data_IF_668510647670
#
_entry.id   IF_668510647670
#
_cell.length_a   1.000
_cell.length_b   1.000
_cell.length_c   1.000
_cell.angle_alpha   90.00
_cell.angle_beta   90.00
_cell.angle_gamma   90.00
#
_symmetry.space_group_name_H-M   'P 1'
#
loop_
_entity.id
_entity.type
_entity.pdbx_description
1 polymer ?
#
# COMPACT_ATOMS: atom_id res chain seq x y z
N UNK A 1 8.40 -8.85 -0.69
CA UNK A 1 8.04 -8.87 -2.38
C UNK A 1 8.76 -7.75 -3.02
N UNK A 2 9.66 -8.09 -3.66
CA UNK A 2 10.66 -7.15 -3.88
C UNK A 2 10.39 -6.76 -5.53
N UNK A 3 10.41 -5.52 -6.50
CA UNK A 3 10.15 -6.01 -7.62
C UNK A 3 11.29 -5.06 -8.16
N UNK A 4 12.57 -5.56 -9.18
CA UNK A 4 13.33 -5.50 -9.92
C UNK A 4 13.07 -4.90 -11.09
N UNK A 5 13.29 -3.37 -11.01
CA UNK A 5 12.68 -2.82 -12.64
C UNK A 5 13.93 -2.41 -13.36
N UNK A 6 13.86 -2.57 -14.59
CA UNK A 6 14.90 -1.46 -15.65
C UNK A 6 15.13 -0.01 -15.26
N UNK A 7 13.84 -0.04 -15.06
CA UNK A 7 13.68 1.88 -15.49
C UNK A 7 11.87 1.70 -14.49
N UNK A 8 11.82 2.57 -13.99
CA UNK A 8 10.36 2.89 -12.99
C UNK A 8 9.33 3.19 -13.93
N UNK A 9 9.17 2.91 -15.13
CA UNK A 9 8.75 3.57 -16.30
C UNK A 9 9.11 2.65 -17.70
N UNK A 10 8.21 2.05 -18.39
CA UNK A 10 8.02 1.39 -19.26
C UNK A 10 6.93 2.52 -20.68
N UNK A 11 7.34 2.57 -21.83
CA UNK A 11 6.04 2.99 -22.70
C UNK A 11 5.93 4.46 -22.31
N UNK A 12 6.61 5.09 -21.80
CA UNK A 12 5.57 6.46 -21.24
C UNK A 12 4.82 6.44 -19.64
N UNK A 13 4.66 5.15 -19.33
CA UNK A 13 4.20 5.18 -18.08
C UNK A 13 4.69 4.27 -16.99
N UNK A 14 4.29 5.18 -15.71
CA UNK A 14 5.27 4.21 -14.49
C UNK A 14 4.67 2.72 -13.92
N UNK A 15 5.33 2.53 -13.30
CA UNK A 15 4.58 1.18 -12.47
C UNK A 15 4.32 1.15 -11.33
N UNK A 16 2.55 1.06 -10.96
CA UNK A 16 2.42 1.23 -9.79
C UNK A 16 2.18 -0.15 -8.82
N UNK A 17 2.89 -0.05 -7.60
CA UNK A 17 3.68 -1.06 -6.97
C UNK A 17 2.00 -2.20 -6.68
N UNK A 18 0.38 -1.85 -6.49
CA UNK A 18 -0.45 -2.33 -6.35
C UNK A 18 -0.72 -3.43 -7.53
N UNK A 19 -0.22 -2.76 -8.90
CA UNK A 19 -0.41 -3.88 -9.88
C UNK A 19 0.58 -4.53 -10.60
N UNK A 20 1.81 -4.50 -9.58
CA UNK A 20 3.19 -5.34 -9.57
C UNK A 20 2.43 -6.72 -8.52
N UNK A 21 1.75 -6.39 -7.44
CA UNK A 21 1.67 -7.46 -6.37
C UNK A 21 0.51 -8.80 -6.81
N UNK A 22 -0.63 -7.91 -7.88
CA UNK A 22 -1.90 -8.66 -8.27
C UNK A 22 -1.68 -10.18 -8.69
N UNK A 23 -0.64 -9.48 -10.14
CA UNK A 23 -0.34 -11.41 -10.78
C UNK A 23 1.05 -12.11 -9.73
N UNK A 24 1.20 -11.66 -8.76
CA UNK A 24 2.06 -12.37 -7.40
C UNK A 24 1.06 -13.20 -6.63
N UNK A 25 0.22 -12.53 -6.48
CA UNK A 25 -1.13 -12.79 -4.99
C UNK A 25 -2.12 -14.01 -6.23
N UNK A 26 -2.09 -14.18 -7.64
CA UNK A 26 -3.02 -14.81 -8.31
C UNK A 26 -2.12 -15.84 -8.03
N UNK A 27 -0.55 -15.98 -8.61
CA UNK A 27 0.13 -17.42 -8.44
C UNK A 27 0.49 -17.65 -7.39
N UNK A 28 0.71 -17.23 -6.18
CA UNK A 28 0.73 -18.10 -4.82
C UNK A 28 -0.16 -18.24 -4.42
N UNK A 29 -1.04 -17.75 -4.37
CA UNK A 29 -2.58 -17.77 -3.35
C UNK A 29 -3.34 -18.90 -4.46
N UNK A 30 -4.12 -18.36 -5.38
CA UNK A 30 -4.89 -18.80 -6.23
C UNK A 30 -4.36 -20.15 -6.98
N UNK A 31 -3.08 -20.23 -7.55
CA UNK A 31 -2.51 -20.99 -8.11
C UNK A 31 -2.01 -22.42 -7.55
N UNK A 32 -0.81 -21.96 -7.16
CA UNK A 32 0.00 -22.83 -5.49
C UNK A 32 -0.84 -23.34 -4.71
N UNK A 33 -2.03 -22.47 -4.11
CA UNK A 33 -2.67 -22.87 -3.35
C UNK A 33 -2.13 -22.23 -1.11
N UNK A 34 -0.87 -21.49 -1.44
CA UNK A 34 -0.30 -20.48 -0.10
C UNK A 34 -1.68 -19.86 0.81
N UNK A 35 -1.40 -19.53 1.69
CA UNK A 35 -2.34 -19.43 3.26
C UNK A 35 -3.60 -20.06 2.46
N UNK A 36 -3.93 -21.15 2.22
CA UNK A 36 -4.63 -22.22 2.21
C UNK A 36 -5.58 -21.49 1.02
N UNK A 37 -5.15 -21.55 -0.15
CA UNK A 37 -5.60 -20.98 -1.59
C UNK A 37 -6.69 -19.99 -1.47
N UNK A 38 -6.55 -18.93 -0.46
CA UNK A 38 -7.47 -18.16 -0.12
C UNK A 38 -6.86 -16.93 0.18
N UNK A 39 -7.26 -15.87 -0.64
CA UNK A 39 -7.06 -14.22 -0.09
C UNK A 39 -7.40 -13.62 0.66
N UNK A 40 -8.42 -13.54 1.41
CA UNK A 40 -8.64 -13.32 2.48
C UNK A 40 -7.72 -14.11 4.07
N UNK A 41 -6.50 -14.99 3.58
CA UNK A 41 -6.44 -15.27 4.87
C UNK A 41 -4.80 -14.67 4.66
N UNK A 42 -4.14 -14.03 3.46
CA UNK A 42 -3.56 -13.21 3.81
C UNK A 42 -3.42 -12.39 4.88
N UNK A 43 -2.36 -12.06 5.98
CA UNK A 43 -2.47 -11.52 6.84
C UNK A 43 -1.82 -9.87 7.02
N UNK A 44 -0.74 -9.81 6.32
CA UNK A 44 0.03 -9.03 5.63
C UNK A 44 0.75 -9.09 4.53
N UNK A 45 1.73 -8.35 3.73
CA UNK A 45 2.32 -7.69 2.58
C UNK A 45 3.56 -6.87 2.81
N UNK A 46 3.98 -6.77 1.98
CA UNK A 46 5.39 -6.02 2.00
C UNK A 46 6.04 -5.74 0.74
N UNK A 47 5.68 -4.96 -0.16
CA UNK A 47 6.00 -4.88 -1.36
C UNK A 47 6.97 -3.33 -1.63
N UNK A 48 8.04 -3.44 -2.55
CA UNK A 48 8.97 -2.62 -2.45
C UNK A 48 9.29 -2.88 -4.28
N UNK A 49 9.56 -1.71 -5.24
CA UNK A 49 9.97 -1.30 -6.25
C UNK A 49 11.43 -0.72 -6.21
N UNK A 50 12.43 -1.24 -7.00
CA UNK A 50 13.93 -1.03 -6.79
C UNK A 50 14.47 -1.28 -8.13
N UNK A 51 15.00 0.30 -8.14
CA UNK A 51 15.94 0.34 -10.01
C UNK A 51 16.66 -0.95 -9.67
N UNK A 52 17.10 -1.69 -10.65
CA UNK A 52 17.93 -2.84 -10.71
C UNK A 52 18.20 -3.31 -12.39
N UNK A 53 19.14 -3.21 -12.94
CA UNK A 53 19.51 -4.50 -14.42
C UNK A 53 18.96 -5.70 -14.18
N UNK A 54 18.92 -6.38 -13.32
CA UNK A 54 18.34 -7.71 -13.20
C UNK A 54 16.77 -7.55 -13.03
N UNK A 55 16.07 -7.40 -13.89
CA UNK A 55 14.38 -7.69 -13.60
C UNK A 55 13.92 -8.82 -13.05
N UNK A 56 13.19 -8.73 -12.22
CA UNK A 56 12.50 -9.84 -11.71
C UNK A 56 11.68 -9.36 -10.36
N UNK A 57 10.82 -10.04 -9.99
CA UNK A 57 10.58 -10.22 -8.48
C UNK A 57 10.83 -11.07 -7.62
N UNK A 58 11.53 -10.99 -6.61
CA UNK A 58 12.31 -11.80 -5.20
C UNK A 58 10.75 -11.92 -4.28
N UNK A 59 10.48 -12.82 -3.81
CA UNK A 59 9.49 -12.42 -2.50
C UNK A 59 10.19 -13.49 -1.31
N UNK A 60 9.14 -13.49 -0.23
CA UNK A 60 10.08 -14.21 1.13
C UNK A 60 8.63 -14.27 1.68
N UNK A 61 8.31 -15.37 2.29
CA UNK A 61 7.28 -15.89 3.05
C UNK A 61 7.53 -15.94 4.86
N UNK A 62 6.60 -15.24 5.12
CA UNK A 62 7.17 -15.58 6.92
C UNK A 62 5.61 -15.73 7.20
N UNK A 63 6.09 -16.86 8.69
CA UNK A 63 5.01 -17.55 9.54
C UNK A 63 4.86 -16.48 10.50
N UNK A 64 5.67 -15.28 10.68
CA UNK A 64 5.01 -14.64 11.56
C UNK A 64 4.06 -13.44 11.40
N UNK A 65 3.00 -13.10 12.29
CA UNK A 65 2.29 -12.09 12.21
C UNK A 65 2.66 -10.78 12.10
N UNK A 66 3.72 -10.40 12.86
CA UNK A 66 4.80 -9.52 13.07
C UNK A 66 5.34 -8.64 11.32
N UNK A 67 5.17 -7.23 10.69
CA UNK A 67 5.81 -7.26 9.69
C UNK A 67 7.24 -6.99 10.23
N UNK A 68 7.97 -7.30 9.09
CA UNK A 68 9.17 -6.51 8.71
C UNK A 68 9.51 -5.66 9.05
N UNK A 69 11.11 -5.98 10.02
CA UNK A 69 11.54 -4.21 11.30
C UNK A 69 11.58 -3.23 10.08
N UNK A 70 11.00 -2.12 11.21
CA UNK A 70 10.80 -0.78 10.52
C UNK A 70 11.92 -0.42 9.71
N UNK A 71 11.97 -0.03 7.93
CA UNK A 71 12.52 0.50 7.20
C UNK A 71 13.21 2.00 8.24
N UNK A 72 14.40 2.13 7.86
CA UNK A 72 14.79 3.34 8.54
C UNK A 72 14.49 4.34 7.42
N UNK A 73 13.53 4.70 7.75
CA UNK A 73 12.79 6.05 7.20
C UNK A 73 13.21 7.22 8.20
N UNK A 74 13.61 8.07 7.44
CA UNK A 74 14.67 9.57 7.73
C UNK A 74 13.11 10.79 8.30
N UNK A 75 12.05 10.65 7.95
CA UNK A 75 11.15 11.72 8.22
C UNK A 75 9.53 11.05 8.27
N UNK A 76 8.88 10.60 9.22
CA UNK A 76 7.11 10.46 8.91
C UNK A 76 6.23 11.68 9.05
N UNK A 77 6.14 11.73 7.35
CA UNK A 77 5.49 12.91 7.12
C UNK A 77 3.65 12.97 7.44
N UNK A 78 3.48 11.76 7.25
CA UNK A 78 1.88 11.76 8.04
C UNK A 78 1.69 10.24 9.04
N UNK A 79 0.87 10.38 9.83
CA UNK A 79 0.38 9.29 10.06
C UNK A 79 -0.88 9.32 11.40
N UNK A 80 -1.84 8.93 10.85
CA UNK A 80 -2.85 9.41 11.34
C UNK A 80 -3.98 8.12 11.34
N UNK A 81 -5.15 8.28 12.61
CA UNK A 81 -6.34 7.45 12.07
C UNK A 81 -7.60 7.12 12.01
N UNK A 82 -7.64 6.71 11.05
CA UNK A 82 -9.41 7.07 10.19
C UNK A 82 -10.58 6.00 11.32
N UNK A 83 -11.59 6.53 11.68
CA UNK A 83 -12.19 5.76 12.68
C UNK A 83 -13.69 5.49 11.56
N UNK A 84 -13.95 6.04 10.41
CA UNK A 84 -15.22 6.05 9.64
C UNK A 84 -14.97 5.03 9.12
N UNK A 85 -15.67 4.99 7.69
CA UNK A 85 -16.39 3.90 6.82
C UNK A 85 -15.44 3.85 6.03
N UNK A 86 -14.57 2.73 5.47
CA UNK A 86 -13.37 2.32 5.21
C UNK A 86 -13.54 3.05 3.62
N UNK A 87 -13.00 3.44 2.34
CA UNK A 87 -13.55 4.10 0.94
C UNK A 87 -13.25 2.84 0.72
N UNK A 88 -14.58 3.23 -0.75
CA UNK A 88 -15.14 2.30 -1.46
C UNK A 88 -14.91 2.58 -2.93
N UNK A 89 -14.04 3.68 -3.26
CA UNK A 89 -13.94 4.28 -4.69
C UNK A 89 -12.34 5.12 -4.09
N UNK A 90 -11.47 5.85 -5.42
CA UNK A 90 -10.91 6.57 -5.43
C UNK A 90 -11.32 7.95 -4.98
N UNK A 91 -12.98 8.03 -5.45
CA UNK A 91 -13.15 9.78 -4.92
C UNK A 91 -14.24 9.67 -3.99
N UNK A 92 -14.19 9.09 -3.04
CA UNK A 92 -14.92 8.82 -1.59
C UNK A 92 -14.59 10.22 -0.75
N UNK A 93 -15.01 11.07 -0.74
CA UNK A 93 -15.38 12.30 -0.21
C UNK A 93 -15.19 12.38 0.95
N UNK A 94 -15.51 11.46 2.06
CA UNK A 94 -15.81 11.45 3.36
C UNK A 94 -13.67 11.28 3.98
N UNK A 95 -13.69 10.16 2.90
CA UNK A 95 -12.42 9.92 3.41
C UNK A 95 -10.88 11.61 3.02
N UNK A 96 -11.33 11.49 1.85
CA UNK A 96 -10.45 12.23 1.36
C UNK A 96 -10.39 14.02 2.16
N UNK A 97 -11.65 14.56 2.44
CA UNK A 97 -11.84 15.33 3.18
C UNK A 97 -10.83 15.36 4.83
N UNK A 98 -10.66 13.80 5.52
CA UNK A 98 -10.56 13.58 6.57
C UNK A 98 -9.15 13.72 6.17
N UNK A 99 -8.04 13.01 4.70
CA UNK A 99 -6.48 13.16 4.42
C UNK A 99 -6.03 14.68 4.90
N UNK A 100 -7.23 15.39 3.85
CA UNK A 100 -6.79 17.04 3.35
C UNK A 100 -7.25 17.48 4.97
N UNK A 101 -7.68 17.54 5.87
CA UNK A 101 -7.86 18.28 7.01
C UNK A 101 -6.58 17.56 8.37
N UNK A 102 -5.61 16.52 7.97
CA UNK A 102 -5.21 15.61 8.86
C UNK A 102 -3.47 15.90 7.69
N UNK A 103 -3.28 16.90 6.83
CA UNK A 103 -2.14 16.56 5.86
C UNK A 103 -2.12 18.79 5.74
N UNK A 104 -1.32 19.74 6.28
CA UNK A 104 -1.09 20.63 5.88
C UNK A 104 0.40 21.25 5.15
N UNK A 105 0.78 20.19 4.59
CA UNK A 105 2.13 20.48 3.92
C UNK A 105 2.40 20.12 2.59
N UNK A 106 1.97 20.75 1.55
CA UNK A 106 2.52 20.08 0.28
C UNK A 106 4.29 20.31 -0.03
N UNK A 107 4.77 19.17 -0.03
CA UNK A 107 5.95 18.51 0.14
C UNK A 107 5.93 18.08 -1.12
N UNK A 108 7.22 18.48 -2.16
CA UNK A 108 7.88 17.60 -3.37
C UNK A 108 7.92 16.83 -3.55
N UNK A 109 7.58 15.92 -2.76
CA UNK A 109 8.11 14.50 -2.91
C UNK A 109 8.40 13.43 -3.67
N UNK A 110 9.47 12.50 -3.87
CA UNK A 110 9.55 11.74 -5.11
C UNK A 110 9.10 10.23 -5.07
N UNK A 111 9.68 9.87 -3.89
CA UNK A 111 9.72 8.54 -3.28
C UNK A 111 8.99 8.21 -2.42
N UNK A 112 7.71 7.58 -1.77
CA UNK A 112 7.02 7.21 -0.46
C UNK A 112 7.27 5.78 0.09
N UNK A 113 6.94 5.41 1.16
CA UNK A 113 6.44 4.55 1.81
C UNK A 113 4.86 4.66 2.51
N UNK A 114 4.44 3.95 2.11
CA UNK A 114 2.98 3.54 2.32
C UNK A 114 2.66 2.29 3.20
N UNK A 115 2.28 2.54 4.74
CA UNK A 115 2.12 1.63 5.51
C UNK A 115 0.24 1.82 5.80
N UNK A 116 -0.35 0.86 5.51
CA UNK A 116 -2.05 0.73 5.75
C UNK A 116 -2.18 -0.42 6.63
N UNK A 117 -2.48 0.16 7.95
CA UNK A 117 -3.03 -1.06 8.73
C UNK A 117 -4.52 -0.98 9.77
N UNK A 118 -5.19 -2.01 9.24
CA UNK A 118 -5.90 -2.22 9.82
C UNK A 118 -6.79 -2.98 10.38
N UNK A 119 -7.59 -2.30 11.25
CA UNK A 119 -8.36 -2.88 12.90
C UNK A 119 -8.94 -4.54 13.13
N UNK A 120 -9.69 -4.54 11.60
CA UNK A 120 -10.19 -5.51 11.15
C UNK A 120 -9.34 -6.43 10.93
N UNK A 121 -9.70 -7.71 11.11
CA UNK A 121 -9.23 -9.20 10.65
C UNK A 121 -9.74 -9.87 8.81
N UNK A 122 -10.95 -8.81 8.92
CA UNK A 122 -11.88 -9.86 7.73
C UNK A 122 -11.70 -8.82 6.39
N UNK A 123 -10.69 -7.81 6.31
CA UNK A 123 -10.29 -6.96 4.91
C UNK A 123 -10.03 -8.05 3.94
N UNK A 124 -10.06 -7.99 3.11
CA UNK A 124 -8.98 -8.58 2.06
C UNK A 124 -8.19 -8.38 1.35
N UNK A 125 -6.45 -8.67 1.78
CA UNK A 125 -5.67 -7.81 1.56
C UNK A 125 -5.05 -8.59 -0.10
N UNK A 126 -5.50 -9.80 -0.23
CA UNK A 126 -5.17 -10.04 -1.75
C UNK A 126 -5.92 -9.33 -2.71
N UNK A 127 -6.82 -8.54 -2.97
CA UNK A 127 -7.65 -7.54 -3.80
C UNK A 127 -7.21 -6.39 -3.59
N UNK A 128 -5.29 -6.84 -4.34
CA UNK A 128 -4.92 -5.19 -3.91
C UNK A 128 -5.60 -4.01 -4.94
N UNK A 129 -5.71 -4.70 -6.46
CA UNK A 129 -5.82 -3.94 -7.67
C UNK A 129 -7.20 -2.93 -7.65
N UNK A 130 -8.38 -3.62 -6.90
CA UNK A 130 -9.86 -3.47 -7.13
C UNK A 130 -10.65 -3.46 -5.34
N UNK A 131 -10.09 -3.62 -4.31
CA UNK A 131 -10.18 -3.85 -3.21
C UNK A 131 -9.87 -2.68 -1.91
N UNK A 132 -10.26 -2.40 -0.80
CA UNK A 132 -10.12 -1.67 -0.15
C UNK A 132 -8.25 -0.64 0.23
N UNK A 133 -7.55 -1.34 -0.44
CA UNK A 133 -5.93 -1.40 -0.10
C UNK A 133 -5.91 -0.08 -1.80
N UNK A 134 -6.51 -0.60 -3.11
CA UNK A 134 -6.58 0.43 -4.05
C UNK A 134 -7.35 1.92 -3.74
N UNK A 135 -8.51 1.57 -3.54
CA UNK A 135 -9.13 2.64 -2.82
C UNK A 135 -8.62 3.83 -1.83
N UNK A 136 -7.98 3.23 -0.80
CA UNK A 136 -7.13 3.97 0.08
C UNK A 136 -6.04 4.60 -0.17
N UNK A 137 -5.01 4.14 -1.32
CA UNK A 137 -4.02 4.50 -1.98
C UNK A 137 -4.47 5.40 -3.29
N UNK A 138 -5.57 5.50 -3.49
CA UNK A 138 -6.20 6.25 -4.91
C UNK A 138 -6.80 7.18 -3.81
N UNK A 139 -6.73 7.84 -2.82
CA UNK A 139 -7.32 8.95 -1.72
C UNK A 139 -6.38 9.84 -1.32
N UNK A 140 -5.30 9.04 -1.67
CA UNK A 140 -3.82 9.49 -1.15
C UNK A 140 -3.65 10.92 -2.04
N UNK A 141 -4.13 11.16 -2.91
CA UNK A 141 -4.17 12.18 -3.82
C UNK A 141 -3.46 13.52 -2.97
N UNK A 142 -3.86 13.84 -2.13
CA UNK A 142 -3.76 15.16 -1.35
C UNK A 142 -2.39 15.46 -0.92
N UNK A 143 -1.68 13.92 -0.83
CA UNK A 143 -0.33 14.00 -0.45
C UNK A 143 0.67 12.96 -1.06
N UNK A 144 0.31 12.43 -1.71
CA UNK A 144 1.26 11.90 -2.69
C UNK A 144 1.23 12.15 -4.48
N UNK A 145 0.63 13.30 -4.33
CA UNK A 145 0.26 13.63 -6.08
C UNK A 145 -0.53 13.25 -6.48
N UNK A 146 -0.69 14.17 -8.00
CA UNK A 146 -1.58 13.54 -8.99
C UNK A 146 -3.12 14.16 -8.84
N UNK A 147 -4.18 13.80 -9.01
CA UNK A 147 -5.69 14.42 -9.35
C UNK A 147 -6.38 13.44 -8.48
N UNK A 148 -7.61 13.65 -8.27
CA UNK A 148 -8.40 12.96 -7.74
C UNK A 148 -8.96 11.74 -8.79
N UNK A 149 -9.21 10.49 -8.69
CA UNK A 149 -9.36 9.54 -9.44
C UNK A 149 -7.73 9.38 -10.12
N UNK A 150 -6.87 10.25 -9.86
CA UNK A 150 -5.53 9.95 -10.71
C UNK A 150 -4.54 10.13 -10.00
N UNK A 151 -4.21 9.28 -9.03
CA UNK A 151 -3.01 9.61 -8.12
C UNK A 151 -1.77 9.50 -9.14
N UNK A 152 -0.81 10.17 -8.01
CA UNK A 152 0.95 10.04 -8.83
C UNK A 152 1.35 8.66 -7.71
N UNK A 153 0.22 7.79 -7.13
CA UNK A 153 0.66 6.08 -6.82
C UNK A 153 1.53 5.71 -7.64
N UNK A 154 2.08 5.71 -8.61
CA UNK A 154 3.50 5.35 -8.66
C UNK A 154 4.61 6.10 -7.82
N UNK A 155 4.11 7.15 -7.61
CA UNK A 155 5.62 7.29 -6.45
C UNK A 155 5.92 6.69 -5.35
N UNK A 156 4.74 5.63 -5.02
CA UNK A 156 4.72 4.77 -3.76
C UNK A 156 5.93 3.64 -4.39
N UNK A 157 7.02 3.61 -3.80
CA UNK A 157 8.32 2.49 -3.82
C UNK A 157 7.76 1.67 -2.70
N UNK A 158 7.45 1.77 -1.47
CA UNK A 158 7.05 0.76 -0.72
C UNK A 158 5.51 1.08 -0.29
N UNK A 159 5.10 -0.40 -0.06
CA UNK A 159 3.70 -0.53 0.35
C UNK A 159 3.44 -1.97 1.19
N UNK A 160 3.20 -1.47 2.61
CA UNK A 160 3.10 -2.15 3.35
C UNK A 160 1.91 -2.14 3.91
N UNK A 161 1.09 -3.46 4.17
CA UNK A 161 -0.51 -3.14 4.24
C UNK A 161 -0.62 -4.42 5.40
N UNK A 162 -0.98 -4.68 6.78
CA UNK A 162 -1.42 -5.36 7.41
C UNK A 162 -3.12 -5.24 8.18
N UNK A 163 -3.78 -6.62 8.69
CA UNK A 163 -5.06 -6.34 8.96
C UNK A 163 -5.28 -6.72 10.32
N UNK A 164 -5.90 -6.58 11.14
CA UNK A 164 -5.97 -7.31 12.33
C UNK A 164 -5.34 -7.06 13.61
N UNK A 165 -4.78 -5.69 13.30
CA UNK A 165 -3.32 -4.90 14.01
C UNK A 165 -4.14 -4.12 15.36
N UNK A 166 -4.33 -4.97 16.37
CA UNK A 166 -4.29 -4.61 18.34
C UNK A 166 -4.07 -3.59 18.48
N UNK A 167 -3.02 -2.67 18.25
CA UNK A 167 -2.51 -1.63 18.37
C UNK A 167 -3.17 -0.62 18.21
N UNK A 168 -4.28 -0.57 16.42
CA UNK A 168 -5.44 0.93 16.47
C UNK A 168 -6.44 0.72 16.94
N UNK A 169 -7.62 1.49 16.80
CA UNK A 169 -8.62 0.93 17.49
C UNK A 169 -9.29 0.41 16.91
N UNK A 170 -10.34 -0.41 17.55
CA UNK A 170 -11.48 -0.84 16.43
C UNK A 170 -12.44 -0.41 15.32
N UNK A 171 -12.50 -0.71 14.12
CA UNK A 171 -13.29 -0.24 12.92
C UNK A 171 -12.51 1.13 12.43
N UNK A 172 -11.15 0.66 12.79
CA UNK A 172 -10.02 2.31 12.43
C UNK A 172 -9.27 1.62 11.18
N UNK A 173 -8.73 2.22 10.13
CA UNK A 173 -7.39 2.24 10.02
C UNK A 173 -6.46 3.11 10.01
N UNK A 174 -4.74 2.70 10.26
CA UNK A 174 -3.60 3.92 10.12
C UNK A 174 -3.04 3.93 9.48
N UNK A 175 -3.16 4.91 8.72
CA UNK A 175 -2.25 5.68 7.20
C UNK A 175 -1.16 5.81 7.56
N UNK A 176 0.09 5.76 7.44
CA UNK A 176 1.36 6.18 7.73
C UNK A 176 1.96 6.52 6.41
N UNK A 177 3.34 7.55 5.81
CA UNK A 177 3.45 7.98 5.09
C UNK A 177 4.38 8.61 5.17
N UNK A 178 5.80 7.89 4.81
CA UNK A 178 7.49 8.44 5.04
C UNK A 178 8.00 8.97 3.99
N UNK A 179 8.39 9.20 3.75
CA UNK A 179 9.44 9.96 2.87
C UNK A 179 10.90 8.89 2.43
N UNK A 180 11.08 8.71 1.87
CA UNK A 180 12.13 7.77 1.38
C UNK A 180 12.86 8.24 0.14
N UNK A 181 14.39 8.67 1.05
CA UNK A 181 15.29 8.84 -0.23
C UNK A 181 16.44 8.20 -0.20
#
# INVERSE_FOLDING_TARGET
MDFHLESMKVNGMYFDIDNLCEPIFSVLINKKGWFGGKRPNLKWFRATKLKDLKQGCCFKIYNSLESVSPISCNDVIYSKTYAGNLPKSATDAEFISWIEENYSELKHISSFYVKIEFSSSTINLGDIATGRIKSIVDCLYPIIGGNKGSPDDWKINILEVAKGVKTIPKNSVKVSITEFS
#
